data_IF_993574264505
#
_entry.id   IF_993574264505
#
_cell.length_a   1.000
_cell.length_b   1.000
_cell.length_c   1.000
_cell.angle_alpha   90.00
_cell.angle_beta   90.00
_cell.angle_gamma   90.00
#
_symmetry.space_group_name_H-M   'P 1'
#
loop_
_entity.id
_entity.type
_entity.pdbx_description
1 polymer ?
#
# COMPACT_ATOMS: atom_id res chain seq x y z
N UNK A 1 15.18 30.21 -3.53
CA UNK A 1 13.65 30.23 -3.50
C UNK A 1 13.52 28.66 -3.16
N UNK A 2 13.63 27.94 -2.10
CA UNK A 2 13.29 26.74 -2.02
C UNK A 2 11.79 26.57 -2.22
N UNK A 3 11.95 25.69 -3.48
CA UNK A 3 10.61 24.72 -3.93
C UNK A 3 10.20 23.50 -2.62
N UNK A 4 9.26 24.47 -1.72
CA UNK A 4 8.51 23.20 -0.88
C UNK A 4 7.92 22.33 -1.86
N UNK A 5 8.20 21.28 -2.13
CA UNK A 5 7.83 19.99 -2.93
C UNK A 5 6.35 19.36 -1.95
N UNK A 6 5.29 20.09 -2.06
CA UNK A 6 4.45 19.66 -1.75
C UNK A 6 3.84 18.29 -2.18
N UNK A 7 4.19 17.15 -1.48
CA UNK A 7 3.88 16.15 -1.76
C UNK A 7 2.15 15.66 -1.44
N UNK A 8 1.18 15.33 -2.57
CA UNK A 8 -0.09 14.68 -2.39
C UNK A 8 -0.20 13.29 -2.05
N UNK A 9 0.17 12.62 -0.93
CA UNK A 9 -0.36 11.18 -0.67
C UNK A 9 -1.50 10.80 -0.16
N UNK A 10 -1.79 9.62 -0.91
CA UNK A 10 -3.18 9.29 -0.46
C UNK A 10 -2.92 8.81 0.85
N UNK A 11 -4.20 9.07 1.97
CA UNK A 11 -4.32 8.28 3.48
C UNK A 11 -4.12 6.67 3.20
N UNK A 12 -3.21 5.94 3.90
CA UNK A 12 -2.79 4.76 3.95
C UNK A 12 -3.70 3.45 3.88
N UNK A 13 -4.95 4.02 4.88
CA UNK A 13 -5.96 3.10 4.47
C UNK A 13 -7.15 3.07 3.25
N UNK A 14 -6.71 4.44 2.62
CA UNK A 14 -7.85 3.96 1.62
C UNK A 14 -6.50 3.49 0.50
N UNK A 15 -4.89 3.45 0.51
CA UNK A 15 -4.80 2.72 -0.23
C UNK A 15 -4.93 1.40 -0.12
N UNK A 16 -5.11 0.57 1.03
CA UNK A 16 -4.94 -0.32 1.41
C UNK A 16 -6.43 -0.82 0.66
N UNK A 17 -7.49 -0.40 0.92
CA UNK A 17 -8.88 -0.46 0.63
C UNK A 17 -9.07 -0.72 -0.86
N UNK A 18 -8.15 0.17 -1.74
CA UNK A 18 -8.14 0.08 -3.13
C UNK A 18 -7.21 -1.04 -3.52
N UNK A 19 -6.20 -1.62 -2.76
CA UNK A 19 -5.45 -2.78 -3.07
C UNK A 19 -6.74 -3.70 -3.27
N UNK A 20 -7.43 -3.70 -1.94
CA UNK A 20 -8.49 -5.24 -1.96
C UNK A 20 -9.20 -4.85 -3.27
N UNK A 21 -10.03 -4.38 -3.62
CA UNK A 21 -10.78 -4.09 -4.19
C UNK A 21 -9.90 -4.17 -5.70
N UNK A 22 -8.75 -3.98 -5.85
CA UNK A 22 -8.24 -3.72 -8.13
C UNK A 22 -7.62 -5.83 -7.42
N UNK A 23 -7.53 -6.46 -6.55
CA UNK A 23 -7.50 -7.82 -6.23
C UNK A 23 -8.66 -8.39 -6.73
N UNK A 24 -9.93 -7.93 -5.85
CA UNK A 24 -11.24 -8.87 -6.18
C UNK A 24 -11.20 -8.61 -7.83
N UNK A 25 -10.96 -7.34 -8.64
CA UNK A 25 -11.52 -6.97 -10.30
C UNK A 25 -10.24 -8.00 -10.83
N UNK A 26 -9.27 -7.53 -10.58
CA UNK A 26 -7.65 -7.85 -11.13
C UNK A 26 -7.46 -9.73 -10.97
N UNK A 27 -8.23 -10.50 -9.61
CA UNK A 27 -7.28 -11.85 -9.17
C UNK A 27 -7.38 -12.79 -10.00
N UNK A 28 -7.94 -13.14 -11.11
CA UNK A 28 -7.82 -14.18 -11.97
C UNK A 28 -7.13 -13.69 -12.61
N UNK A 29 -6.66 -12.62 -13.61
CA UNK A 29 -5.28 -12.13 -13.75
C UNK A 29 -4.29 -12.77 -13.19
N UNK A 30 -3.85 -12.67 -11.91
CA UNK A 30 -2.95 -12.78 -11.28
C UNK A 30 -3.29 -14.19 -10.83
N UNK A 31 -3.80 -14.73 -10.73
CA UNK A 31 -4.13 -16.13 -10.41
C UNK A 31 -3.46 -16.92 -12.13
N UNK A 32 -3.57 -16.59 -13.26
CA UNK A 32 -2.34 -16.94 -14.27
C UNK A 32 -1.53 -16.59 -14.15
N UNK A 33 -0.79 -16.03 -13.01
CA UNK A 33 0.43 -15.65 -13.26
C UNK A 33 0.52 -14.66 -13.93
N UNK A 34 -0.20 -14.11 -14.49
CA UNK A 34 0.15 -12.21 -14.84
C UNK A 34 1.15 -11.13 -14.27
N UNK A 35 1.91 -11.20 -14.56
CA UNK A 35 2.43 -10.13 -13.87
C UNK A 35 1.90 -8.87 -13.72
N UNK A 36 1.63 -8.61 -11.99
CA UNK A 36 1.16 -7.31 -11.14
C UNK A 36 1.66 -6.10 -11.89
N UNK A 37 2.91 -6.04 -12.43
CA UNK A 37 2.78 -4.68 -13.12
C UNK A 37 2.43 -4.40 -14.50
N UNK A 38 1.94 -5.15 -14.52
CA UNK A 38 0.80 -5.33 -15.82
C UNK A 38 -0.68 -5.05 -15.84
N UNK A 39 -0.75 -5.14 -14.22
CA UNK A 39 -2.72 -4.83 -14.22
C UNK A 39 -2.45 -3.36 -13.29
N UNK A 40 -3.64 -2.97 -12.91
CA UNK A 40 -3.99 -1.86 -12.25
C UNK A 40 -3.12 -2.09 -10.98
N UNK A 41 -2.85 -2.91 -10.13
CA UNK A 41 -2.19 -3.37 -8.94
C UNK A 41 -1.01 -2.27 -9.17
N UNK A 42 -0.52 -2.35 -10.15
CA UNK A 42 0.94 -1.56 -9.92
C UNK A 42 1.03 0.15 -9.34
N UNK A 43 -0.06 0.86 -9.63
CA UNK A 43 -0.22 2.23 -9.40
C UNK A 43 -0.50 2.18 -7.66
N UNK A 44 -1.14 1.42 -6.84
CA UNK A 44 -1.52 1.50 -5.66
C UNK A 44 -0.18 0.78 -4.83
N UNK A 45 0.18 -0.30 -5.05
CA UNK A 45 1.60 -0.96 -4.66
C UNK A 45 2.31 0.38 -4.85
N UNK A 46 2.84 1.46 -5.54
CA UNK A 46 3.68 2.53 -6.20
C UNK A 46 3.35 3.66 -4.74
N UNK A 47 2.06 3.30 -4.51
CA UNK A 47 1.63 4.75 -3.24
C UNK A 47 1.92 3.70 -2.28
N UNK A 48 1.88 2.53 -1.84
CA UNK A 48 1.70 1.50 -0.59
C UNK A 48 3.23 1.89 0.05
N UNK A 49 4.21 1.47 -1.10
CA UNK A 49 6.45 1.53 -1.16
C UNK A 49 6.28 3.17 -0.22
N UNK A 50 5.13 4.24 -0.42
CA UNK A 50 5.34 5.22 -0.30
C UNK A 50 5.90 5.16 1.49
N UNK A 51 4.34 4.47 1.84
CA UNK A 51 3.93 4.47 3.29
C UNK A 51 5.07 3.78 4.03
N UNK A 52 5.30 2.54 3.54
CA UNK A 52 6.28 1.41 3.87
C UNK A 52 7.48 1.18 3.67
N UNK A 53 8.68 2.10 4.79
CA UNK A 53 9.61 2.51 4.40
C UNK A 53 10.80 0.82 4.15
N UNK A 54 11.78 0.58 3.25
CA UNK A 54 12.84 -0.28 3.90
C UNK A 54 11.84 -1.61 3.06
N UNK A 55 11.06 -1.30 2.52
CA UNK A 55 10.36 -2.39 1.59
C UNK A 55 9.67 -2.38 0.06
N UNK A 56 9.98 -3.09 -0.77
CA UNK A 56 9.92 -2.86 -2.02
C UNK A 56 8.61 -3.03 -2.63
N UNK A 57 7.83 -2.22 -3.06
CA UNK A 57 6.83 -3.20 -4.04
C UNK A 57 6.41 -4.10 -4.15
N UNK A 58 7.61 -5.35 -5.09
CA UNK A 58 7.53 -6.51 -5.00
C UNK A 58 7.32 -7.14 -3.65
N UNK A 59 7.99 -7.13 -2.57
CA UNK A 59 7.54 -7.80 -1.53
C UNK A 59 6.30 -7.49 -0.54
N UNK A 60 6.07 -6.11 -0.95
CA UNK A 60 4.48 -5.88 -0.46
C UNK A 60 3.24 -6.42 -0.96
N UNK A 61 3.67 -6.49 -2.49
CA UNK A 61 2.65 -7.28 -3.53
C UNK A 61 2.45 -8.64 -3.16
N UNK A 62 3.80 -9.58 -2.93
CA UNK A 62 3.42 -10.75 -2.60
C UNK A 62 2.98 -10.76 -0.85
N UNK A 63 3.20 -9.94 -0.49
CA UNK A 63 2.87 -10.71 1.37
C UNK A 63 1.22 -10.01 1.14
N UNK A 64 0.96 -8.86 0.52
CA UNK A 64 -0.74 -8.51 0.51
C UNK A 64 -1.64 -9.44 -0.12
N UNK A 65 -0.78 -10.39 -1.38
CA UNK A 65 -1.75 -10.76 -2.39
C UNK A 65 -1.88 -12.42 -1.50
N UNK A 66 -0.98 -12.76 -0.67
CA UNK A 66 -1.10 -13.86 0.28
C UNK A 66 -2.23 -13.66 1.45
N UNK A 67 -2.06 -12.54 1.86
CA UNK A 67 -3.21 -11.48 2.60
C UNK A 67 -4.79 -12.02 2.15
N UNK A 68 -4.50 -12.03 1.10
CA UNK A 68 -5.90 -11.40 0.25
C UNK A 68 -6.50 -12.77 -0.37
N UNK A 69 -5.53 -13.91 -0.18
CA UNK A 69 -6.04 -15.06 -0.93
C UNK A 69 -6.64 -15.76 0.00
N UNK A 70 -6.07 -15.36 1.44
CA UNK A 70 -6.65 -16.04 3.06
C UNK A 70 -7.64 -15.42 3.93
N UNK A 71 -8.54 -13.96 3.13
CA UNK A 71 -9.09 -13.49 3.76
C UNK A 71 -10.51 -14.10 3.86
N UNK A 72 -11.64 -13.62 4.14
CA UNK A 72 -12.73 -13.53 4.38
C UNK A 72 -13.35 -12.56 4.46
N UNK A 73 -13.33 -11.66 2.96
CA UNK A 73 -14.12 -10.54 2.91
C UNK A 73 -12.60 -9.29 2.95
N UNK A 74 -13.26 -8.03 2.98
CA UNK A 74 -12.74 -6.63 3.48
C UNK A 74 -11.82 -6.55 4.56
N UNK A 75 -12.85 -7.01 5.19
CA UNK A 75 -12.73 -5.98 6.72
C UNK A 75 -11.31 -7.26 6.98
N UNK A 76 -11.41 -8.66 7.09
CA UNK A 76 -10.29 -9.20 7.23
C UNK A 76 -9.37 -9.64 6.51
N UNK A 77 -9.17 -8.68 5.55
CA UNK A 77 -8.04 -8.51 4.43
C UNK A 77 -7.07 -6.99 5.17
N UNK A 78 -7.90 -6.04 5.15
CA UNK A 78 -7.70 -4.82 6.16
C UNK A 78 -6.59 -5.27 7.57
N UNK A 79 -7.92 -5.84 8.72
CA UNK A 79 -6.85 -5.98 9.58
C UNK A 79 -5.83 -6.99 9.36
N UNK A 80 -5.56 -8.21 9.12
CA UNK A 80 -4.17 -9.13 8.53
C UNK A 80 -3.00 -7.57 7.96
N UNK A 81 -3.76 -7.43 6.71
CA UNK A 81 -2.44 -6.37 6.19
C UNK A 81 -1.79 -5.16 6.94
N UNK A 82 -3.00 -4.52 7.87
CA UNK A 82 -2.43 -3.58 8.90
C UNK A 82 -1.27 -4.34 10.10
N UNK A 83 -1.75 -5.26 10.58
CA UNK A 83 -0.38 -6.21 11.87
C UNK A 83 0.36 -6.53 10.60
N UNK A 84 0.80 -7.22 9.57
CA UNK A 84 1.52 -7.28 8.73
C UNK A 84 2.20 -6.25 8.30
N UNK A 85 1.73 -5.40 7.80
CA UNK A 85 3.09 -4.24 7.53
C UNK A 85 3.09 -3.07 8.28
N UNK A 86 2.59 -2.90 9.76
CA UNK A 86 2.75 -1.91 10.83
C UNK A 86 4.02 -1.72 11.40
N UNK A 87 5.57 -3.12 10.97
CA UNK A 87 6.73 -2.41 11.28
C UNK A 87 7.50 -1.63 10.46
N UNK A 88 6.76 -1.47 8.85
CA UNK A 88 7.18 -1.35 8.06
C UNK A 88 6.46 0.30 7.88
N UNK A 89 4.95 0.30 8.40
CA UNK A 89 4.24 1.45 7.75
C UNK A 89 5.33 2.65 8.77
N UNK A 90 5.00 3.97 8.10
CA UNK A 90 5.66 5.20 8.69
C UNK A 90 4.24 5.96 9.17
N UNK A 91 4.34 6.08 10.45
CA UNK A 91 3.72 7.13 10.83
C UNK A 91 4.24 8.51 10.02
N UNK A 92 3.33 9.34 9.38
CA UNK A 92 4.11 10.87 8.45
C UNK A 92 3.42 11.66 9.64
N UNK A 93 5.48 11.70 10.17
CA UNK A 93 5.54 12.65 11.54
C UNK A 93 5.37 13.50 10.57
N UNK A 94 4.27 14.39 10.86
CA UNK A 94 3.86 15.91 10.60
C UNK A 94 5.35 16.71 10.99
N UNK A 95 6.05 16.92 9.99
CA UNK A 95 7.35 17.84 9.78
C UNK A 95 6.40 19.12 9.76
N UNK A 96 5.31 19.71 10.20
CA UNK A 96 5.26 20.84 11.17
C UNK A 96 6.34 21.38 11.72
N UNK A 97 7.65 21.80 11.96
CA UNK A 97 8.35 22.79 12.07
C UNK A 97 8.15 22.63 13.95
N UNK A 98 8.76 21.64 14.50
CA UNK A 98 10.12 22.26 15.59
C UNK A 98 10.81 23.35 14.50
N UNK A 99 10.94 24.53 15.57
CA UNK A 99 11.81 25.87 14.85
C UNK A 99 11.02 27.18 14.34
N UNK A 100 10.49 27.78 15.08
CA UNK A 100 10.89 28.82 15.27
C UNK A 100 10.58 29.34 16.84
N UNK A 101 11.82 29.58 18.09
CA UNK A 101 11.74 30.04 19.07
C UNK A 101 11.54 32.21 18.71
#
# INVERSE_FOLDING_TARGET
MDQVLMRFEADYDVVLECIQEVYGLEGDNLRQGKDFRKTMVLPFMKMLERHCYGTRMENLHKVLWEVYQESIGESDFLEKAEIILKPYYREVQQLEQNVCI
#
